data_IF_599248591718
#
_entry.id   IF_599248591718
#
_cell.length_a   1.000
_cell.length_b   1.000
_cell.length_c   1.000
_cell.angle_alpha   90.00
_cell.angle_beta   90.00
_cell.angle_gamma   90.00
#
_symmetry.space_group_name_H-M   'P 1'
#
loop_
_entity.id
_entity.type
_entity.pdbx_description
1 polymer ?
#
# COMPACT_ATOMS: atom_id res chain seq x y z
N UNK A 1 0.28 7.38 27.32
CA UNK A 1 -0.36 7.47 25.96
C UNK A 1 -0.48 5.90 26.17
N UNK A 2 -1.88 5.60 25.90
CA UNK A 2 -2.96 4.39 25.68
C UNK A 2 -2.27 3.54 24.33
N UNK A 3 -1.67 2.67 24.70
CA UNK A 3 -1.40 1.97 23.06
C UNK A 3 -2.55 1.53 22.88
N UNK A 4 -3.29 2.04 22.06
CA UNK A 4 -4.90 1.77 21.23
C UNK A 4 -4.16 1.34 19.74
N UNK A 5 -3.34 0.24 20.33
CA UNK A 5 -2.81 -0.42 18.61
C UNK A 5 -4.30 -1.53 18.40
N UNK A 6 -5.31 -1.22 17.69
CA UNK A 6 -6.36 -1.80 16.76
C UNK A 6 -5.97 -2.71 15.92
N UNK A 7 -6.18 -3.75 15.76
CA UNK A 7 -6.28 -4.92 14.82
C UNK A 7 -7.85 -5.28 13.91
N UNK A 8 -7.74 -5.26 12.61
CA UNK A 8 -8.65 -5.00 11.62
C UNK A 8 -8.47 -6.31 11.11
N UNK A 9 -9.58 -7.07 10.56
CA UNK A 9 -9.99 -8.16 10.29
C UNK A 9 -10.79 -8.13 8.95
N UNK A 10 -10.88 -8.70 7.98
CA UNK A 10 -11.99 -9.19 6.80
C UNK A 10 -12.80 -9.78 7.44
N UNK A 11 -14.05 -9.97 7.45
CA UNK A 11 -15.53 -10.78 8.04
C UNK A 11 -16.25 -11.11 7.20
N UNK A 12 -17.04 -12.18 7.31
CA UNK A 12 -18.50 -12.08 6.66
C UNK A 12 -18.13 -12.52 5.53
N UNK A 13 -17.31 -13.95 4.83
CA UNK A 13 -17.37 -14.18 3.05
C UNK A 13 -18.21 -14.67 2.92
N UNK A 14 -19.14 -14.94 3.32
CA UNK A 14 -20.81 -15.24 2.84
C UNK A 14 -20.95 -15.05 1.53
N UNK A 15 -20.49 -13.40 0.50
CA UNK A 15 -21.03 -12.91 -0.29
C UNK A 15 -19.49 -13.39 -1.36
N UNK A 16 -18.40 -13.66 -0.71
CA UNK A 16 -16.97 -13.94 -1.50
C UNK A 16 -17.28 -14.63 -2.74
N UNK A 17 -16.37 -14.48 -3.06
CA UNK A 17 -16.50 -15.39 -4.96
C UNK A 17 -15.36 -16.08 -4.41
N UNK A 18 -15.42 -17.71 -4.85
CA UNK A 18 -13.84 -18.12 -5.02
C UNK A 18 -13.84 -18.38 -6.27
N UNK A 19 -12.08 -18.11 -5.98
CA UNK A 19 -11.69 -18.54 -7.40
C UNK A 19 -10.83 -19.83 -7.23
N UNK A 20 -11.02 -20.69 -7.55
CA UNK A 20 -10.63 -21.56 -7.59
C UNK A 20 -10.29 -22.08 -8.73
N UNK A 21 -9.26 -22.80 -9.12
CA UNK A 21 -9.18 -24.04 -10.35
C UNK A 21 -9.82 -25.08 -10.46
N UNK A 22 -10.79 -25.54 -10.58
CA UNK A 22 -11.48 -26.79 -11.36
C UNK A 22 -10.53 -27.75 -11.83
N UNK A 23 -9.47 -28.23 -11.57
CA UNK A 23 -9.36 -29.19 -12.16
C UNK A 23 -10.72 -30.35 -11.70
N UNK A 24 -11.92 -29.92 -12.55
CA UNK A 24 -12.75 -31.42 -13.02
C UNK A 24 -11.89 -31.65 -14.49
N UNK A 25 -11.69 -32.77 -14.56
CA UNK A 25 -11.55 -32.76 -15.40
C UNK A 25 -13.07 -33.51 -16.17
N UNK A 26 -13.69 -32.74 -16.50
CA UNK A 26 -14.52 -32.41 -17.73
C UNK A 26 -14.32 -32.06 -19.03
N UNK A 27 -13.96 -32.74 -19.72
CA UNK A 27 -13.66 -32.82 -20.98
C UNK A 27 -14.63 -32.43 -22.17
N UNK A 28 -15.79 -32.11 -21.36
CA UNK A 28 -17.31 -31.65 -22.13
C UNK A 28 -18.08 -30.51 -21.16
N UNK A 29 -17.82 -29.59 -21.14
CA UNK A 29 -18.92 -28.15 -21.49
C UNK A 29 -18.35 -26.92 -21.13
N UNK A 30 -18.82 -25.74 -22.29
CA UNK A 30 -18.58 -24.49 -21.83
C UNK A 30 -19.83 -24.16 -20.92
N UNK A 31 -18.92 -24.64 -19.85
CA UNK A 31 -20.03 -24.13 -18.52
C UNK A 31 -19.44 -22.80 -17.69
N UNK A 32 -19.80 -21.78 -18.46
CA UNK A 32 -19.76 -20.54 -18.00
C UNK A 32 -19.99 -20.23 -16.80
N UNK A 33 -19.76 -20.67 -15.26
CA UNK A 33 -20.75 -20.89 -13.89
C UNK A 33 -20.93 -18.94 -14.29
N UNK A 34 -22.49 -19.40 -13.66
CA UNK A 34 -23.71 -18.39 -13.88
C UNK A 34 -23.26 -17.75 -11.84
N UNK A 35 -22.41 -16.57 -11.98
CA UNK A 35 -22.73 -16.08 -10.85
C UNK A 35 -23.33 -15.04 -9.95
N UNK A 36 -24.42 -15.85 -9.22
CA UNK A 36 -25.18 -15.50 -8.77
C UNK A 36 -24.65 -14.11 -7.61
N UNK A 37 -25.13 -12.75 -7.72
CA UNK A 37 -24.47 -12.01 -7.20
C UNK A 37 -25.15 -11.63 -6.29
N UNK A 38 -24.65 -11.19 -4.67
CA UNK A 38 -24.94 -11.23 -3.46
C UNK A 38 -24.76 -10.38 -2.96
N UNK A 39 -24.40 -9.36 -2.21
CA UNK A 39 -24.16 -8.69 -1.18
C UNK A 39 -24.28 -6.84 -1.30
N UNK A 40 -23.89 -5.84 -1.20
CA UNK A 40 -24.76 -4.71 -0.96
C UNK A 40 -24.02 -4.18 -2.08
N UNK A 41 -25.06 -3.75 -2.34
CA UNK A 41 -25.53 -2.97 -4.10
C UNK A 41 -24.34 -1.62 -3.71
N UNK A 42 -24.55 -0.96 -3.19
CA UNK A 42 -24.09 0.24 -2.64
C UNK A 42 -22.45 0.17 -3.03
N UNK A 43 -22.16 -0.57 -2.91
CA UNK A 43 -20.25 -0.81 -2.79
C UNK A 43 -19.50 -1.54 -3.74
N UNK A 44 -20.53 -1.92 -4.83
CA UNK A 44 -20.28 -2.61 -5.94
C UNK A 44 -19.59 -1.97 -6.64
N UNK A 45 -18.42 -1.96 -7.23
CA UNK A 45 -17.38 -1.21 -8.43
C UNK A 45 -17.98 -1.02 -9.38
N UNK A 46 -17.78 0.51 -10.35
CA UNK A 46 -18.65 0.48 -11.19
C UNK A 46 -18.71 -0.58 -12.53
N UNK A 47 -17.89 -1.31 -12.92
CA UNK A 47 -17.77 -2.32 -13.84
C UNK A 47 -18.59 -3.10 -13.20
N UNK A 48 -18.86 -4.16 -12.32
CA UNK A 48 -19.57 -4.99 -11.46
C UNK A 48 -21.16 -4.46 -11.83
N UNK A 49 -21.44 -3.73 -10.99
CA UNK A 49 -23.12 -2.74 -10.89
C UNK A 49 -23.07 -1.93 -12.00
N UNK A 50 -22.44 -1.48 -13.37
CA UNK A 50 -22.96 -1.65 -14.56
C UNK A 50 -23.64 -3.00 -15.46
N UNK A 51 -22.90 -3.55 -15.25
CA UNK A 51 -23.28 -5.07 -15.77
C UNK A 51 -24.35 -5.87 -15.29
N UNK A 52 -24.35 -5.71 -13.94
CA UNK A 52 -26.01 -6.05 -12.68
C UNK A 52 -27.06 -5.27 -13.49
N UNK A 53 -27.35 -4.02 -13.03
CA UNK A 53 -28.00 -2.94 -13.94
C UNK A 53 -28.56 -3.33 -15.47
N UNK A 54 -27.73 -3.49 -15.84
CA UNK A 54 -27.78 -3.66 -17.31
C UNK A 54 -28.37 -5.05 -17.78
N UNK A 55 -28.46 -5.87 -17.02
CA UNK A 55 -28.58 -7.03 -16.80
C UNK A 55 -30.19 -7.12 -16.35
N UNK A 56 -30.83 -6.36 -15.63
CA UNK A 56 -32.27 -6.36 -14.89
C UNK A 56 -33.07 -5.43 -15.96
N UNK A 57 -32.83 -4.58 -16.65
CA UNK A 57 -33.39 -3.77 -17.68
C UNK A 57 -33.63 -4.21 -19.25
N UNK A 58 -32.60 -5.74 -19.23
CA UNK A 58 -32.91 -6.31 -20.44
C UNK A 58 -32.91 -7.86 -20.19
N UNK A 59 -34.34 -8.30 -19.84
CA UNK A 59 -34.83 -9.86 -19.26
C UNK A 59 -34.44 -10.43 -20.63
N UNK A 60 -33.76 -10.27 -21.94
CA UNK A 60 -33.84 -11.26 -22.98
C UNK A 60 -32.57 -11.32 -23.54
N UNK A 61 -30.93 -10.63 -22.82
CA UNK A 61 -30.40 -10.66 -23.66
C UNK A 61 -29.51 -11.29 -22.21
N UNK A 62 -29.12 -12.64 -21.93
CA UNK A 62 -28.44 -13.30 -21.18
C UNK A 62 -26.85 -13.82 -21.54
N UNK A 63 -26.10 -12.56 -21.67
CA UNK A 63 -24.92 -12.71 -21.86
C UNK A 63 -24.27 -12.25 -21.52
N UNK A 64 -24.16 -10.87 -20.86
CA UNK A 64 -23.22 -10.85 -20.13
C UNK A 64 -22.98 -11.21 -18.43
N UNK A 65 -22.21 -12.38 -18.58
CA UNK A 65 -21.91 -13.03 -17.59
C UNK A 65 -20.53 -12.33 -17.03
N UNK A 66 -20.67 -12.27 -15.66
CA UNK A 66 -19.88 -11.64 -14.64
C UNK A 66 -18.54 -13.07 -14.65
N UNK A 67 -17.45 -12.56 -15.13
CA UNK A 67 -16.48 -13.17 -14.47
C UNK A 67 -15.93 -12.91 -13.19
N UNK A 68 -14.36 -14.00 -13.29
CA UNK A 68 -13.19 -13.56 -12.19
C UNK A 68 -12.20 -12.27 -12.37
N UNK A 69 -12.41 -12.07 -13.68
CA UNK A 69 -11.46 -11.28 -14.46
C UNK A 69 -12.32 -9.50 -14.01
N UNK A 70 -13.25 -9.84 -13.79
CA UNK A 70 -14.05 -8.66 -13.75
C UNK A 70 -14.64 -7.71 -12.30
N UNK A 71 -13.43 -8.54 -11.64
CA UNK A 71 -13.74 -8.77 -9.80
C UNK A 71 -12.41 -8.35 -9.51
N UNK A 72 -10.98 -8.30 -10.47
CA UNK A 72 -10.12 -7.94 -10.43
C UNK A 72 -9.43 -6.86 -9.63
N UNK A 73 -10.18 -5.45 -9.84
CA UNK A 73 -9.83 -4.64 -8.77
C UNK A 73 -11.32 -4.02 -7.93
N UNK A 74 -12.30 -4.79 -8.06
CA UNK A 74 -13.27 -4.63 -7.55
C UNK A 74 -13.11 -4.47 -5.90
N UNK A 75 -12.89 -5.33 -5.45
CA UNK A 75 -12.35 -5.06 -3.83
C UNK A 75 -11.47 -3.80 -3.60
N UNK A 76 -10.91 -3.37 -3.64
CA UNK A 76 -9.67 -2.31 -3.87
C UNK A 76 -10.31 -0.81 -4.13
N UNK A 77 -11.48 -1.06 -5.45
CA UNK A 77 -12.59 0.18 -5.32
C UNK A 77 -13.42 -0.12 -3.58
N UNK A 78 -13.86 -0.74 -3.26
CA UNK A 78 -15.06 -1.02 -2.33
C UNK A 78 -14.12 -0.47 -1.20
N UNK A 79 -12.32 -0.97 -0.72
CA UNK A 79 -11.84 -0.99 0.19
C UNK A 79 -11.82 1.05 0.30
N UNK A 80 -11.27 1.58 -0.56
CA UNK A 80 -11.44 2.63 -0.89
C UNK A 80 -11.92 3.71 -0.36
N UNK A 81 -13.30 3.44 -0.57
CA UNK A 81 -14.98 4.37 0.13
C UNK A 81 -14.46 4.29 1.58
N UNK A 82 -13.84 3.45 2.26
CA UNK A 82 -13.67 3.27 3.43
C UNK A 82 -12.89 4.33 3.88
N UNK A 83 -12.06 4.79 2.91
CA UNK A 83 -11.17 6.45 3.75
C UNK A 83 -12.06 7.48 4.19
N UNK A 84 -13.41 7.60 3.19
CA UNK A 84 -13.95 8.78 4.35
C UNK A 84 -14.56 8.47 5.75
N UNK A 85 -15.28 7.03 5.80
CA UNK A 85 -15.28 6.99 7.40
C UNK A 85 -14.19 6.86 8.70
N UNK A 86 -13.04 6.81 7.91
CA UNK A 86 -11.53 6.69 8.93
C UNK A 86 -11.51 8.42 8.95
N UNK A 87 -12.05 9.30 7.89
CA UNK A 87 -11.58 10.46 8.45
C UNK A 87 -12.93 11.33 8.74
N UNK A 88 -13.88 10.91 9.29
CA UNK A 88 -15.32 11.02 9.94
C UNK A 88 -15.73 11.82 8.53
N UNK A 89 -15.86 11.47 7.40
CA UNK A 89 -16.86 12.26 6.54
C UNK A 89 -18.08 10.73 6.30
N UNK A 90 -19.35 10.82 6.36
CA UNK A 90 -19.92 9.75 5.92
C UNK A 90 -20.04 9.05 4.18
N UNK A 91 -19.77 7.92 4.23
CA UNK A 91 -19.16 7.06 3.21
C UNK A 91 -20.06 7.44 2.14
N UNK A 92 -19.71 8.22 1.00
CA UNK A 92 -20.95 8.78 -0.25
C UNK A 92 -21.81 8.04 -0.65
N UNK A 93 -21.43 6.34 -0.90
CA UNK A 93 -22.12 5.80 -1.82
C UNK A 93 -23.11 5.23 -0.62
N UNK A 94 -22.39 5.22 0.68
CA UNK A 94 -23.95 4.53 1.41
C UNK A 94 -24.53 5.32 1.64
N UNK A 95 -24.65 6.70 2.07
CA UNK A 95 -25.66 7.70 2.54
C UNK A 95 -26.33 8.53 1.32
N UNK A 96 -26.28 7.77 0.05
CA UNK A 96 -26.67 7.98 -1.60
C UNK A 96 -26.23 9.37 -2.06
N UNK A 97 -25.61 9.94 -1.71
CA UNK A 97 -24.89 11.12 -1.76
C UNK A 97 -24.39 10.67 -3.59
N UNK A 98 -23.85 9.61 -4.37
CA UNK A 98 -23.34 9.17 -5.42
C UNK A 98 -23.92 7.60 -5.46
N UNK A 99 -23.81 7.49 -6.54
CA UNK A 99 -24.14 6.27 -7.01
C UNK A 99 -23.17 5.50 -7.75
N UNK A 100 -22.60 4.04 -7.26
CA UNK A 100 -21.45 3.55 -8.15
C UNK A 100 -21.44 3.33 -9.79
N UNK A 101 -22.84 3.40 -10.30
CA UNK A 101 -22.96 3.73 -11.38
C UNK A 101 -22.67 4.71 -12.10
N UNK A 102 -23.04 5.90 -11.76
CA UNK A 102 -22.83 7.56 -12.04
C UNK A 102 -22.47 8.36 -11.44
N UNK A 103 -21.67 8.27 -10.73
CA UNK A 103 -20.20 9.40 -9.87
C UNK A 103 -19.58 9.88 -11.23
N UNK A 104 -18.95 10.66 -11.13
CA UNK A 104 -17.84 11.53 -12.02
C UNK A 104 -16.74 11.56 -10.60
N UNK A 105 -15.52 11.31 -11.29
CA UNK A 105 -14.37 11.04 -10.14
C UNK A 105 -14.12 12.24 -9.70
N UNK A 106 -14.06 13.66 -10.96
CA UNK A 106 -14.00 15.09 -10.31
C UNK A 106 -14.56 15.68 -9.06
N UNK A 107 -16.13 14.78 -9.27
CA UNK A 107 -17.34 15.30 -8.12
C UNK A 107 -16.81 14.44 -6.41
N UNK A 108 -15.91 13.88 -6.87
CA UNK A 108 -16.12 13.09 -5.35
C UNK A 108 -15.66 14.05 -3.95
N UNK A 109 -15.85 13.89 -3.17
CA UNK A 109 -15.52 14.55 -2.08
C UNK A 109 -14.11 14.80 -1.37
N UNK A 110 -13.10 16.20 -0.89
CA UNK A 110 -12.08 16.36 -1.04
C UNK A 110 -12.11 15.41 0.77
N UNK A 111 -10.85 14.78 1.24
CA UNK A 111 -10.72 14.31 2.28
C UNK A 111 -10.46 15.83 3.64
N UNK A 112 -10.39 15.80 5.02
CA UNK A 112 -10.31 17.30 5.65
C UNK A 112 -8.48 17.41 5.26
N UNK A 113 -7.91 18.55 5.63
CA UNK A 113 -6.54 18.90 5.18
C UNK A 113 -5.55 18.21 6.57
N UNK A 114 -6.44 17.38 7.67
CA UNK A 114 -5.48 16.80 8.31
C UNK A 114 -5.35 15.56 7.82
N UNK A 115 -5.84 15.02 6.64
CA UNK A 115 -5.69 13.48 6.17
C UNK A 115 -4.46 13.77 5.58
N UNK A 116 -3.48 13.07 5.60
CA UNK A 116 -2.31 12.49 4.76
C UNK A 116 -2.64 12.23 3.45
N UNK A 117 -1.78 13.43 2.32
CA UNK A 117 -1.90 13.19 1.20
C UNK A 117 -2.09 12.50 0.40
N UNK A 118 -1.61 11.00 1.16
CA UNK A 118 -1.42 9.60 0.58
C UNK A 118 -2.85 9.10 0.32
N UNK A 119 -3.45 9.26 1.13
CA UNK A 119 -4.91 9.09 1.59
C UNK A 119 -5.84 9.38 0.23
N UNK A 120 -5.73 10.71 0.03
CA UNK A 120 -6.31 11.68 -1.44
C UNK A 120 -5.30 10.78 -2.50
N UNK A 121 -4.30 10.38 -2.80
CA UNK A 121 -3.94 10.03 -3.94
C UNK A 121 -4.50 8.65 -4.04
N UNK A 122 -4.47 7.68 -2.63
CA UNK A 122 -5.41 5.93 -2.83
C UNK A 122 -6.64 5.90 -3.46
N UNK A 123 -7.23 7.82 -3.39
CA UNK A 123 -8.76 7.77 -3.39
C UNK A 123 -8.91 8.00 -5.12
N UNK A 124 -8.07 9.07 -5.49
CA UNK A 124 -8.25 8.88 -6.76
C UNK A 124 -7.25 8.11 -7.80
N UNK A 125 -6.60 6.88 -7.54
CA UNK A 125 -6.27 5.88 -7.85
C UNK A 125 -7.32 4.88 -8.26
N UNK A 126 -8.14 4.48 -6.95
CA UNK A 126 -8.15 3.39 -6.57
C UNK A 126 -10.01 3.49 -6.93
N UNK A 127 -10.82 4.47 -7.28
CA UNK A 127 -12.19 5.39 -7.18
C UNK A 127 -11.84 5.42 -8.60
N UNK A 128 -11.43 5.03 -9.38
CA UNK A 128 -10.98 5.48 -11.01
C UNK A 128 -12.22 4.40 -10.77
N UNK A 129 -13.13 4.76 -12.49
CA UNK A 129 -14.43 3.66 -12.87
C UNK A 129 -14.40 2.94 -13.74
N UNK A 130 -12.91 3.18 -14.87
CA UNK A 130 -12.85 2.49 -15.71
C UNK A 130 -11.22 1.54 -14.40
N UNK A 131 -11.37 0.36 -14.57
CA UNK A 131 -10.71 -0.99 -13.76
C UNK A 131 -9.67 -1.08 -14.18
N UNK A 132 -9.40 -0.89 -15.42
CA UNK A 132 -7.90 -0.85 -16.22
C UNK A 132 -6.98 -0.23 -15.55
N UNK A 133 -7.48 1.79 -15.68
CA UNK A 133 -6.71 2.41 -14.84
C UNK A 133 -6.41 2.20 -13.35
N UNK A 134 -7.18 1.69 -13.00
CA UNK A 134 -6.84 1.24 -12.02
C UNK A 134 -5.52 0.34 -10.88
N UNK A 135 -4.77 0.81 -10.54
CA UNK A 135 -3.84 0.00 -10.04
C UNK A 135 -3.68 -1.41 -9.02
N UNK A 136 -3.17 -2.30 -9.26
CA UNK A 136 -2.90 -4.12 -7.96
C UNK A 136 -3.47 -3.31 -6.56
N UNK A 137 -4.04 -4.01 -5.89
CA UNK A 137 -3.90 -4.28 -4.58
C UNK A 137 -2.80 -4.11 -4.43
N UNK A 138 -1.74 -4.90 -4.59
CA UNK A 138 -0.28 -5.12 -3.68
C UNK A 138 0.83 -4.21 -3.84
N UNK A 139 0.15 -3.35 -5.18
CA UNK A 139 0.69 -1.96 -5.73
C UNK A 139 0.42 -1.13 -4.28
N UNK A 140 -0.88 -0.63 -4.33
CA UNK A 140 -1.40 -0.01 -2.96
C UNK A 140 -1.04 -0.08 -1.69
N UNK A 141 -1.19 -1.41 -1.82
CA UNK A 141 -0.28 -1.73 -0.04
C UNK A 141 1.55 -1.83 0.05
N UNK A 142 2.02 -1.94 -1.03
CA UNK A 142 3.79 -1.44 -0.96
C UNK A 142 3.40 -0.22 -0.24
N UNK A 143 3.19 0.78 -1.29
CA UNK A 143 3.27 2.42 -1.68
C UNK A 143 2.82 3.00 0.08
N UNK A 144 1.80 2.24 0.49
CA UNK A 144 1.05 2.68 1.68
C UNK A 144 1.93 2.13 3.06
N UNK A 145 2.51 0.44 2.86
CA UNK A 145 3.78 0.49 3.48
C UNK A 145 4.88 1.11 4.04
N UNK A 146 5.23 1.41 2.46
CA UNK A 146 6.51 2.52 2.34
C UNK A 146 6.50 3.30 3.40
N UNK A 147 5.29 4.47 3.17
CA UNK A 147 4.95 5.88 3.61
C UNK A 147 4.81 5.48 4.99
N UNK A 148 4.05 4.48 5.62
CA UNK A 148 4.47 3.69 6.91
C UNK A 148 5.61 3.69 7.54
N UNK A 149 6.48 2.79 6.75
CA UNK A 149 7.52 3.27 7.41
C UNK A 149 8.70 4.20 6.98
N UNK A 150 8.70 4.97 5.97
CA UNK A 150 9.24 6.09 6.27
C UNK A 150 9.17 7.08 7.23
N UNK A 151 8.04 7.35 7.61
CA UNK A 151 7.02 7.86 8.42
C UNK A 151 7.26 7.06 10.55
N UNK A 152 7.58 6.26 10.39
CA UNK A 152 8.19 5.28 11.48
C UNK A 152 9.22 5.57 11.91
N UNK A 153 10.12 6.04 10.88
CA UNK A 153 11.89 6.09 10.80
C UNK A 153 12.25 7.45 10.87
N UNK A 154 11.38 8.68 10.46
CA UNK A 154 11.61 10.47 10.86
C UNK A 154 11.29 10.34 12.32
N UNK A 155 10.11 9.41 12.65
CA UNK A 155 9.72 10.00 14.10
C UNK A 155 10.44 9.43 15.05
N UNK A 156 11.49 7.59 14.64
CA UNK A 156 12.60 7.34 15.40
C UNK A 156 13.73 8.39 15.27
N UNK A 157 14.15 9.04 14.57
CA UNK A 157 15.43 9.58 14.62
C UNK A 157 15.05 11.15 15.18
N UNK A 158 14.07 11.39 14.48
CA UNK A 158 13.49 12.86 15.66
C UNK A 158 13.50 12.80 16.97
N UNK A 159 12.94 11.40 17.61
CA UNK A 159 12.77 10.89 18.93
C UNK A 159 14.24 10.70 19.63
N UNK A 160 15.28 9.68 18.51
CA UNK A 160 16.43 10.09 18.64
C UNK A 160 17.37 11.07 18.83
N UNK A 161 17.25 12.15 18.06
CA UNK A 161 17.64 13.45 18.64
C UNK A 161 17.11 14.14 19.56
N UNK A 162 15.74 13.88 19.49
CA UNK A 162 15.13 14.36 21.07
C UNK A 162 15.67 14.23 21.94
N UNK A 163 16.10 12.48 22.52
CA UNK A 163 16.56 11.56 23.74
C UNK A 163 17.68 12.24 23.65
N UNK A 164 18.82 12.14 22.44
CA UNK A 164 20.17 12.61 22.59
C UNK A 164 20.58 13.98 23.42
N UNK A 165 19.48 14.86 22.94
CA UNK A 165 19.40 16.35 22.91
C UNK A 165 18.99 16.30 25.27
N UNK A 166 18.71 15.32 25.49
CA UNK A 166 18.04 15.28 26.89
C UNK A 166 19.25 14.11 27.70
N UNK A 167 19.88 13.48 27.15
CA UNK A 167 20.57 12.48 27.56
C UNK A 167 22.27 13.13 27.76
N UNK A 168 21.92 14.29 28.84
CA UNK A 168 22.94 14.31 29.72
C UNK A 168 22.28 13.09 31.02
N UNK A 169 22.81 12.62 31.34
CA UNK A 169 22.59 11.24 32.46
C UNK A 169 21.92 10.53 32.09
N UNK A 170 22.43 9.36 31.66
CA UNK A 170 21.81 8.03 31.49
C UNK A 170 23.07 6.95 31.94
N UNK A 171 22.78 6.26 33.21
CA UNK A 171 23.90 5.27 33.84
C UNK A 171 24.31 4.40 33.16
N UNK A 172 25.33 3.80 32.72
CA UNK A 172 26.09 2.51 31.93
C UNK A 172 24.99 1.27 32.92
N UNK A 173 24.58 0.33 32.28
CA UNK A 173 23.89 -0.94 32.93
C UNK A 173 25.62 -1.99 32.52
N UNK A 174 25.21 -3.24 33.28
CA UNK A 174 26.42 -4.08 33.40
C UNK A 174 26.49 -4.26 32.61
N UNK A 175 27.98 -4.93 32.21
CA UNK A 175 28.52 -5.71 30.40
C UNK A 175 28.01 -7.42 31.13
N UNK A 176 27.39 -7.55 30.60
CA UNK A 176 27.10 -9.11 30.18
C UNK A 176 28.23 -9.58 28.95
N UNK A 177 29.37 -10.33 29.30
CA UNK A 177 30.03 -10.89 28.43
C UNK A 177 29.62 -12.14 28.01
N UNK A 178 29.20 -12.20 26.82
CA UNK A 178 28.95 -13.07 25.53
C UNK A 178 29.73 -13.10 24.91
N UNK A 179 30.70 -14.27 23.91
CA UNK A 179 31.13 -14.38 22.77
C UNK A 179 30.79 -14.62 21.60
N UNK A 180 30.31 -14.38 20.46
CA UNK A 180 29.94 -14.33 19.18
C UNK A 180 28.87 -14.18 18.56
N UNK A 181 28.94 -12.55 18.69
CA UNK A 181 27.86 -11.96 17.67
C UNK A 181 28.27 -10.29 17.26
N UNK A 182 29.38 -10.22 17.28
CA UNK A 182 30.05 -8.77 16.85
C UNK A 182 29.98 -8.25 15.92
N UNK A 183 29.51 -9.19 14.81
CA UNK A 183 29.47 -8.88 13.03
C UNK A 183 28.28 -8.04 12.99
N UNK A 184 27.17 -8.91 13.39
CA UNK A 184 25.47 -7.77 13.43
C UNK A 184 25.75 -6.90 14.32
N UNK A 185 26.12 -6.49 15.32
CA UNK A 185 25.59 -5.22 15.84
C UNK A 185 26.73 -4.43 15.62
N UNK A 186 27.37 -4.69 14.71
CA UNK A 186 28.51 -3.41 13.94
C UNK A 186 28.23 -2.63 12.66
N UNK A 187 26.53 -3.52 12.25
CA UNK A 187 25.70 -2.69 11.27
C UNK A 187 24.52 -2.07 11.97
N UNK A 188 24.06 -2.24 13.01
CA UNK A 188 23.14 -1.24 13.90
C UNK A 188 24.16 -0.13 14.39
N UNK A 189 25.16 -0.17 14.97
CA UNK A 189 25.68 0.72 15.73
C UNK A 189 26.55 1.84 14.26
N UNK A 190 26.31 1.28 12.80
CA UNK A 190 27.09 2.17 11.99
C UNK A 190 26.21 3.37 11.71
N UNK A 191 24.94 2.71 11.60
CA UNK A 191 23.39 3.18 11.36
C UNK A 191 22.34 4.22 12.53
N UNK A 192 22.83 4.21 13.56
CA UNK A 192 22.39 4.89 14.73
C UNK A 192 23.99 5.77 14.99
N UNK A 193 24.78 5.74 15.28
CA UNK A 193 26.32 6.43 14.82
C UNK A 193 25.65 8.07 14.27
N UNK A 194 25.45 9.06 14.49
CA UNK A 194 25.22 10.42 14.28
C UNK A 194 26.36 11.45 13.75
N UNK A 195 27.35 11.08 13.99
CA UNK A 195 29.02 10.96 12.95
C UNK A 195 29.25 10.17 11.68
N UNK A 196 28.67 9.29 11.36
CA UNK A 196 28.44 8.76 10.29
C UNK A 196 27.86 9.31 9.16
N UNK A 197 28.72 9.60 7.92
CA UNK A 197 28.19 10.27 6.91
C UNK A 197 27.57 9.30 6.03
N UNK A 198 26.71 8.14 6.88
CA UNK A 198 25.87 7.06 5.95
C UNK A 198 24.39 7.24 6.47
N UNK A 199 23.62 8.59 7.41
CA UNK A 199 22.40 8.83 7.84
C UNK A 199 21.70 8.12 6.33
N UNK A 200 20.76 7.51 6.24
CA UNK A 200 19.83 6.79 5.21
C UNK A 200 19.22 8.26 4.63
N UNK A 201 19.61 8.92 4.27
CA UNK A 201 18.36 10.46 3.92
C UNK A 201 17.87 9.93 2.29
N UNK A 202 16.20 10.17 2.54
CA UNK A 202 15.41 9.68 1.92
C UNK A 202 15.59 10.52 0.57
N UNK A 203 15.64 11.55 0.91
CA UNK A 203 15.84 12.72 -0.33
C UNK A 203 16.47 12.76 -1.11
N UNK A 204 17.64 12.12 -0.74
CA UNK A 204 19.14 11.61 -1.13
C UNK A 204 18.53 10.49 -1.73
N UNK A 205 17.90 9.63 -1.83
CA UNK A 205 18.39 8.27 -2.39
C UNK A 205 17.18 8.28 -3.38
N UNK A 206 16.19 9.61 -3.45
CA UNK A 206 15.08 9.59 -4.31
C UNK A 206 15.55 10.15 -5.84
N UNK A 207 16.17 11.29 -4.97
CA UNK A 207 17.39 11.99 -6.35
C UNK A 207 18.39 11.28 -6.91
N UNK A 208 19.11 10.28 -6.45
CA UNK A 208 19.90 9.27 -7.00
C UNK A 208 19.14 8.37 -7.85
N UNK A 209 17.44 8.12 -7.32
CA UNK A 209 16.48 7.04 -8.18
C UNK A 209 16.19 7.93 -9.65
N UNK A 210 15.46 9.04 -9.66
CA UNK A 210 15.14 10.10 -10.41
C UNK A 210 16.32 9.84 -11.62
N UNK A 211 17.68 10.78 -10.91
CA UNK A 211 18.73 10.48 -12.18
C UNK A 211 19.23 9.21 -12.65
N UNK A 212 18.92 8.06 -11.96
CA UNK A 212 19.51 6.82 -12.70
C UNK A 212 18.32 6.13 -13.66
N UNK A 213 17.17 6.69 -12.97
CA UNK A 213 15.82 6.12 -13.96
C UNK A 213 15.91 6.78 -15.66
N UNK A 214 16.21 8.13 -15.99
CA UNK A 214 16.35 9.16 -16.39
C UNK A 214 17.79 8.57 -17.43
N UNK A 215 18.53 8.58 -16.52
CA UNK A 215 20.20 8.22 -17.63
C UNK A 215 20.23 6.50 -17.74
N UNK A 216 19.29 5.61 -17.70
CA UNK A 216 19.10 4.10 -18.22
C UNK A 216 20.53 3.16 -17.27
N UNK A 217 20.65 3.78 -16.57
CA UNK A 217 21.81 3.00 -16.12
C UNK A 217 21.22 2.49 -14.16
N UNK A 218 20.20 1.71 -14.86
CA UNK A 218 20.03 1.14 -13.26
C UNK A 218 21.56 0.43 -13.13
N UNK A 219 22.03 0.71 -12.54
CA UNK A 219 23.53 -0.11 -12.40
C UNK A 219 24.68 0.44 -11.36
N UNK A 220 24.66 2.11 -10.56
CA UNK A 220 24.81 2.06 -9.58
C UNK A 220 24.50 0.93 -8.26
N UNK A 221 25.64 0.54 -8.39
CA UNK A 221 25.63 -0.74 -7.20
C UNK A 221 25.72 0.29 -5.92
N UNK A 222 26.44 1.09 -5.45
CA UNK A 222 26.06 1.79 -4.75
C UNK A 222 24.63 2.39 -4.41
N UNK A 223 23.93 2.25 -4.87
CA UNK A 223 22.27 3.15 -4.79
C UNK A 223 21.31 1.82 -4.55
N UNK A 224 21.84 0.52 -5.18
CA UNK A 224 21.16 -0.88 -4.89
C UNK A 224 21.34 -1.41 -3.58
N UNK A 225 23.14 -0.95 -2.94
CA UNK A 225 23.50 -1.38 -2.28
C UNK A 225 22.73 -0.78 -0.44
N UNK A 226 22.15 0.46 -1.01
CA UNK A 226 21.50 1.90 0.30
C UNK A 226 20.14 1.52 0.21
N UNK A 227 19.43 0.69 -0.49
CA UNK A 227 17.67 0.79 -0.95
C UNK A 227 17.90 -1.16 -0.28
N UNK A 228 18.87 -1.93 -0.21
CA UNK A 228 19.16 -3.35 0.67
C UNK A 228 19.38 -2.76 2.01
N UNK A 229 20.38 -2.08 2.36
CA UNK A 229 20.27 -1.82 3.93
C UNK A 229 18.95 -1.02 4.65
N UNK A 230 18.73 0.08 3.45
CA UNK A 230 17.44 0.55 3.94
C UNK A 230 16.29 -0.49 4.16
N UNK A 231 16.13 -1.07 3.53
CA UNK A 231 14.82 -2.79 3.50
C UNK A 231 15.64 -3.67 4.71
N UNK A 232 16.62 -3.66 5.01
CA UNK A 232 17.27 -4.53 5.79
C UNK A 232 16.76 -4.46 7.34
N UNK A 233 16.74 -2.91 7.50
CA UNK A 233 16.84 -2.22 8.97
C UNK A 233 15.41 -2.73 9.00
N UNK A 234 14.25 -1.56 8.03
CA UNK A 234 13.17 -1.83 8.04
C UNK A 234 12.41 -3.13 8.80
N UNK A 235 12.93 -4.03 7.44
CA UNK A 235 12.48 -5.54 8.37
C UNK A 235 12.91 -5.76 9.51
N UNK A 236 14.27 -5.38 10.07
CA UNK A 236 14.77 -6.11 10.93
C UNK A 236 13.69 -5.52 12.59
N UNK A 237 13.58 -4.09 12.13
CA UNK A 237 12.70 -3.13 13.58
C UNK A 237 11.42 -3.88 13.30
N UNK A 238 10.70 -4.07 12.18
CA UNK A 238 9.63 -5.16 11.61
C UNK A 238 9.28 -6.62 12.47
N UNK A 239 10.38 -7.38 12.10
CA UNK A 239 10.47 -8.72 12.37
C UNK A 239 10.42 -8.69 14.31
N UNK A 240 11.19 -7.63 15.29
CA UNK A 240 11.32 -7.29 16.48
C UNK A 240 9.60 -7.12 17.11
N UNK A 241 9.14 -6.03 16.14
CA UNK A 241 7.77 -6.01 16.66
C UNK A 241 6.78 -6.62 16.29
N UNK A 242 6.88 -7.86 15.39
CA UNK A 242 6.20 -8.86 14.79
C UNK A 242 5.24 -8.40 13.77
N UNK A 243 5.54 -7.10 13.10
CA UNK A 243 5.08 -7.05 11.67
C UNK A 243 5.17 -7.54 10.47
N UNK A 244 6.60 -7.74 10.57
CA UNK A 244 7.20 -8.92 9.29
C UNK A 244 6.84 -10.28 9.74
N UNK A 245 6.72 -11.05 10.84
CA UNK A 245 6.66 -12.10 11.18
C UNK A 245 5.73 -13.00 10.81
N UNK A 246 6.02 -13.95 9.66
CA UNK A 246 5.14 -14.73 8.75
C UNK A 246 4.73 -16.08 9.64
N UNK A 247 3.21 -16.26 9.21
CA UNK A 247 2.36 -15.96 8.28
C UNK A 247 1.66 -14.75 8.98
N UNK A 248 1.74 -14.02 9.66
CA UNK A 248 0.65 -13.06 9.78
C UNK A 248 0.82 -11.56 10.58
N UNK A 249 1.94 -11.42 10.23
CA UNK A 249 2.52 -9.97 10.05
C UNK A 249 2.04 -9.14 9.14
N UNK A 250 1.45 -8.15 9.29
CA UNK A 250 0.75 -7.00 8.75
C UNK A 250 1.64 -7.15 7.35
N UNK A 251 2.78 -6.67 7.55
CA UNK A 251 4.09 -6.34 6.74
C UNK A 251 4.78 -7.53 5.51
N UNK A 252 4.70 -8.95 5.72
CA UNK A 252 5.09 -9.80 5.94
C UNK A 252 4.98 -10.78 4.64
N UNK A 253 3.76 -9.75 3.42
CA UNK A 253 3.64 -10.08 2.23
C UNK A 253 4.35 -8.38 1.62
N UNK A 254 4.44 -7.65 1.83
CA UNK A 254 5.33 -6.73 1.56
C UNK A 254 6.80 -7.05 1.26
N UNK A 255 7.57 -7.68 2.30
CA UNK A 255 8.78 -8.29 2.55
C UNK A 255 9.43 -9.33 1.43
N UNK A 256 8.48 -10.22 1.17
CA UNK A 256 8.12 -10.91 0.31
C UNK A 256 8.07 -10.66 -1.41
N UNK A 257 7.21 -9.85 -1.46
CA UNK A 257 7.13 -8.98 -2.66
C UNK A 257 8.58 -7.78 -2.92
N UNK A 258 9.26 -7.42 -2.16
CA UNK A 258 10.28 -6.19 -1.87
C UNK A 258 11.54 -6.75 -2.70
N UNK A 259 11.81 -5.33 -3.56
CA UNK A 259 12.78 -5.41 -4.24
C UNK A 259 13.71 -4.22 -4.30
N UNK A 260 14.75 -3.81 -4.56
CA UNK A 260 15.58 -2.32 -5.04
C UNK A 260 14.69 -1.78 -5.52
N UNK A 261 14.17 -2.03 -6.64
CA UNK A 261 13.49 -1.61 -7.84
C UNK A 261 11.67 -1.33 -7.24
N UNK A 262 11.46 -2.16 -6.92
CA UNK A 262 9.98 -1.69 -6.13
C UNK A 262 9.95 -0.79 -5.40
N UNK A 263 11.25 -0.75 -3.87
CA UNK A 263 11.10 -0.06 -2.99
C UNK A 263 11.48 1.37 -3.37
N UNK A 264 12.18 1.83 -4.82
CA UNK A 264 12.57 2.62 -5.20
C UNK A 264 11.52 3.48 -6.07
N UNK A 265 10.59 2.63 -6.16
CA UNK A 265 9.49 3.24 -7.00
C UNK A 265 8.50 3.71 -5.92
N UNK A 266 8.52 3.01 -4.93
CA UNK A 266 7.47 3.48 -3.63
C UNK A 266 8.19 4.71 -3.49
N UNK A 267 9.16 4.14 -3.15
CA UNK A 267 9.62 5.69 -2.48
C UNK A 267 9.66 6.84 -3.18
N UNK A 268 9.71 6.92 -4.22
CA UNK A 268 9.38 7.99 -5.40
C UNK A 268 7.98 8.50 -5.21
N UNK A 269 7.38 7.48 -5.38
CA UNK A 269 5.56 8.59 -5.52
C UNK A 269 5.27 8.83 -3.87
N UNK A 270 6.21 8.30 -2.50
CA UNK A 270 5.93 8.69 -1.52
C UNK A 270 6.72 10.28 -1.22
N UNK A 271 7.78 10.41 -1.63
CA UNK A 271 8.49 11.37 -1.62
C UNK A 271 8.22 12.45 -2.43
N UNK A 272 7.01 12.55 -3.87
CA UNK A 272 6.11 12.95 -4.54
C UNK A 272 5.13 13.20 -3.67
N UNK A 273 4.54 12.61 -2.93
CA UNK A 273 3.52 13.12 -2.33
C UNK A 273 3.73 14.45 -1.24
N UNK A 274 4.85 13.69 -0.24
CA UNK A 274 5.10 14.44 0.69
C UNK A 274 5.70 15.81 0.28
N UNK A 275 6.60 16.21 -0.69
CA UNK A 275 7.08 17.30 -1.36
C UNK A 275 6.16 18.12 -2.07
N UNK A 276 5.23 17.45 -3.05
CA UNK A 276 4.68 18.32 -4.34
C UNK A 276 3.08 17.98 -3.41
N UNK A 277 2.40 18.58 -4.63
CA UNK A 277 1.12 18.53 -4.24
C UNK A 277 0.12 16.56 -5.17
N UNK A 278 -0.76 16.46 -4.33
CA UNK A 278 -1.33 15.13 -5.27
C UNK A 278 -1.73 15.07 -6.96
N UNK A 279 -1.92 16.49 -7.11
CA UNK A 279 -2.62 16.32 -8.60
C UNK A 279 -0.97 16.22 -9.34
N UNK A 280 0.28 16.58 -9.03
CA UNK A 280 1.59 17.12 -9.87
C UNK A 280 2.01 15.63 -9.70
N UNK A 281 1.93 14.62 -9.00
CA UNK A 281 1.92 13.08 -9.27
C UNK A 281 1.26 12.55 -10.06
N UNK A 282 -0.04 13.07 -9.93
CA UNK A 282 -1.01 12.16 -10.98
C UNK A 282 -0.64 12.34 -12.18
N UNK A 283 -0.24 13.81 -12.84
CA UNK A 283 0.57 14.49 -14.01
C UNK A 283 1.26 13.35 -14.09
N UNK A 284 2.43 13.26 -13.52
CA UNK A 284 3.81 12.92 -13.39
C UNK A 284 4.09 11.29 -13.66
N UNK A 285 3.02 10.00 -13.31
CA UNK A 285 2.63 9.11 -13.89
C UNK A 285 3.04 8.31 -15.09
N UNK A 286 4.54 7.81 -15.27
CA UNK A 286 4.17 7.20 -16.53
C UNK A 286 2.99 6.16 -16.16
N UNK A 287 2.41 5.73 -17.15
CA UNK A 287 2.09 4.59 -17.54
C UNK A 287 2.95 3.13 -16.77
N UNK A 288 2.86 2.55 -15.41
CA UNK A 288 3.98 1.98 -14.84
C UNK A 288 3.53 0.00 -15.61
N UNK A 289 4.19 0.19 -17.05
CA UNK A 289 4.03 -1.35 -17.03
C UNK A 289 5.52 -2.40 -16.68
N UNK A 290 4.62 -3.35 -15.76
CA UNK A 290 5.95 -4.37 -14.80
C UNK A 290 6.55 -4.88 -16.11
#
# INVERSE_FOLDING_TARGET
MINSHFHVALTDFGCAIQTGHHHINDDNNNNEEYLNHSGNLALLAPEIAQIIYSLKDNSNNLHNIITNKDYKHSDLWAIATLIYPLFGIPNPFIDGTFSSVNYTEDSLPELPHEAPKIMTWILHQCLKRNPSERPNADEIADILHTWCLIRHFHTRVSIALVVVGVQAYVPRGPTISVDEDSQKLSSLDRLMNPHSDNIINIDSLTAEFKNSIKSHKIQSNKLINRLCDLLNVCWAGDWLSGAARPPNGIRSLFYSRATPGRLALCLNIVYQLECFGVQHVLNSSPNYQY
#
